data_IF_045878691213
#
_entry.id   IF_045878691213
#
_cell.length_a   1.000
_cell.length_b   1.000
_cell.length_c   1.000
_cell.angle_alpha   90.00
_cell.angle_beta   90.00
_cell.angle_gamma   90.00
#
_symmetry.space_group_name_H-M   'P 1'
#
loop_
_entity.id
_entity.type
_entity.pdbx_description
1 polymer ?
#
# COMPACT_ATOMS: atom_id res chain seq x y z
N UNK A 1 54.50 -19.23 -28.62
CA UNK A 1 54.86 -19.02 -27.25
C UNK A 1 54.45 -18.32 -27.02
N UNK A 2 53.41 -18.72 -26.29
CA UNK A 2 52.12 -17.96 -25.21
C UNK A 2 51.91 -18.23 -24.01
N UNK A 3 52.52 -17.43 -23.20
CA UNK A 3 52.39 -17.95 -21.22
C UNK A 3 51.43 -17.66 -20.90
N UNK A 4 50.88 -19.27 -20.42
CA UNK A 4 49.28 -19.20 -19.87
C UNK A 4 50.10 -18.34 -18.08
N UNK A 5 49.06 -17.31 -17.69
CA UNK A 5 49.23 -17.01 -16.55
C UNK A 5 47.97 -17.77 -15.77
N UNK A 6 48.65 -18.49 -14.93
CA UNK A 6 48.39 -19.23 -13.89
C UNK A 6 47.66 -18.17 -12.56
N UNK A 7 46.73 -18.28 -12.37
CA UNK A 7 46.40 -17.39 -10.94
C UNK A 7 45.90 -18.23 -10.19
N UNK A 8 47.39 -17.94 -9.24
CA UNK A 8 47.50 -18.77 -8.11
C UNK A 8 45.91 -18.37 -6.65
N UNK A 9 45.18 -19.04 -6.47
CA UNK A 9 43.18 -19.22 -5.66
C UNK A 9 44.59 -18.53 -4.57
N UNK A 10 44.09 -17.54 -3.36
CA UNK A 10 45.20 -17.59 -2.13
C UNK A 10 43.95 -17.75 -1.37
N UNK A 11 42.95 -19.19 -1.17
CA UNK A 11 42.06 -19.41 -0.27
C UNK A 11 42.11 -18.96 1.04
N UNK A 12 42.57 -17.80 1.42
CA UNK A 12 42.45 -17.31 3.08
C UNK A 12 41.04 -17.84 3.41
N UNK A 13 40.96 -19.25 4.42
CA UNK A 13 40.30 -19.66 4.83
C UNK A 13 40.05 -18.24 6.06
N UNK A 14 38.82 -17.71 5.94
CA UNK A 14 38.51 -17.02 6.50
C UNK A 14 37.57 -17.22 8.06
N UNK A 15 38.53 -17.72 9.23
CA UNK A 15 38.10 -18.42 9.91
C UNK A 15 37.02 -16.97 10.99
N UNK A 16 35.68 -17.08 11.36
CA UNK A 16 34.96 -16.18 11.88
C UNK A 16 35.93 -16.44 13.61
N UNK A 17 35.91 -15.20 14.38
CA UNK A 17 36.46 -15.09 15.76
C UNK A 17 34.92 -15.27 16.39
N UNK A 18 34.89 -16.20 16.98
CA UNK A 18 33.73 -16.84 18.14
C UNK A 18 33.78 -16.04 19.21
N UNK A 19 34.97 -15.46 19.59
CA UNK A 19 34.69 -14.75 21.40
C UNK A 19 34.35 -13.22 21.11
N UNK A 20 33.43 -12.38 19.92
CA UNK A 20 33.33 -10.91 20.03
C UNK A 20 31.57 -11.21 19.65
N UNK A 21 31.09 -12.09 21.17
CA UNK A 21 29.76 -11.77 21.54
C UNK A 21 29.45 -10.44 22.67
N UNK A 22 28.94 -10.09 21.98
CA UNK A 22 28.23 -8.68 23.00
C UNK A 22 27.39 -7.54 21.89
N UNK A 23 28.37 -7.20 20.92
CA UNK A 23 27.59 -5.63 20.42
C UNK A 23 28.17 -5.57 18.72
N UNK A 24 28.76 -6.30 18.00
CA UNK A 24 29.28 -5.88 16.71
C UNK A 24 28.38 -6.39 16.13
N UNK A 25 27.14 -8.11 16.24
CA UNK A 25 26.41 -8.34 15.45
C UNK A 25 25.50 -7.78 14.80
N UNK A 26 24.92 -6.86 15.72
CA UNK A 26 23.56 -6.03 15.14
C UNK A 26 24.18 -4.89 13.93
N UNK A 27 25.45 -4.25 14.33
CA UNK A 27 26.41 -3.73 13.71
C UNK A 27 26.23 -4.33 11.76
N UNK A 28 26.83 -5.47 11.98
CA UNK A 28 27.00 -6.31 10.77
C UNK A 28 25.83 -6.36 10.14
N UNK A 29 24.20 -6.79 10.74
CA UNK A 29 23.55 -7.45 9.93
C UNK A 29 22.70 -5.77 9.45
N UNK A 30 22.77 -4.93 9.88
CA UNK A 30 21.84 -3.14 9.71
C UNK A 30 22.88 -2.77 8.58
N UNK A 31 24.21 -3.08 7.93
CA UNK A 31 25.29 -2.92 7.50
C UNK A 31 24.73 -3.26 6.31
N UNK A 32 24.47 -4.86 6.36
CA UNK A 32 24.21 -5.50 5.25
C UNK A 32 22.78 -5.02 4.56
N UNK A 33 21.80 -5.09 5.83
CA UNK A 33 20.38 -4.63 5.28
C UNK A 33 20.68 -3.33 4.35
N UNK A 34 20.90 -2.29 4.72
CA UNK A 34 21.42 -0.92 4.26
C UNK A 34 21.50 -1.13 3.14
N UNK A 35 22.89 -2.16 2.43
CA UNK A 35 23.60 -2.41 1.38
C UNK A 35 21.97 -3.03 0.17
N UNK A 36 21.06 -4.36 1.00
CA UNK A 36 20.55 -4.71 0.18
C UNK A 36 19.15 -3.62 -0.02
N UNK A 37 18.78 -2.49 0.55
CA UNK A 37 17.97 -1.37 0.54
C UNK A 37 18.64 -0.58 -0.82
N UNK A 38 19.67 -0.42 -0.30
CA UNK A 38 20.76 0.53 -1.62
C UNK A 38 20.69 0.19 -3.25
N UNK A 39 20.71 -1.45 -3.22
CA UNK A 39 20.58 -2.19 -4.34
C UNK A 39 19.33 -2.28 -4.75
N UNK A 40 18.29 -2.49 -3.94
CA UNK A 40 17.05 -2.77 -4.21
C UNK A 40 16.20 -1.67 -4.98
N UNK A 41 17.11 -0.41 -4.44
CA UNK A 41 16.63 1.25 -4.84
C UNK A 41 17.45 1.34 -5.81
N UNK A 42 18.54 1.22 -6.36
CA UNK A 42 19.28 1.46 -7.72
C UNK A 42 18.61 0.89 -8.56
N UNK A 43 18.67 -0.28 -8.59
CA UNK A 43 17.54 -1.53 -9.09
C UNK A 43 16.20 -0.92 -9.52
N UNK A 44 15.24 -0.26 -8.80
CA UNK A 44 14.41 0.70 -8.84
C UNK A 44 14.26 2.00 -9.97
N UNK A 45 15.47 2.08 -9.96
CA UNK A 45 15.64 3.35 -10.60
C UNK A 45 16.16 3.31 -11.72
N UNK A 46 16.93 2.14 -11.96
CA UNK A 46 17.07 1.69 -13.25
C UNK A 46 16.19 1.27 -14.34
N UNK A 47 15.20 0.26 -13.70
CA UNK A 47 13.71 -0.14 -14.07
C UNK A 47 13.12 1.43 -14.59
N UNK A 48 12.69 1.98 -13.88
CA UNK A 48 12.04 3.14 -14.04
C UNK A 48 12.54 4.19 -14.80
N UNK A 49 13.94 4.44 -14.92
CA UNK A 49 14.90 5.10 -15.86
C UNK A 49 14.42 4.60 -16.92
N UNK A 50 14.71 3.46 -17.35
CA UNK A 50 14.03 2.53 -18.35
C UNK A 50 12.89 2.29 -18.99
N UNK A 51 12.10 2.27 -18.61
CA UNK A 51 10.80 2.45 -18.42
C UNK A 51 10.17 3.66 -19.00
N UNK A 52 10.19 4.62 -18.20
CA UNK A 52 9.88 5.89 -18.96
C UNK A 52 10.81 6.49 -20.01
N UNK A 53 11.85 5.99 -20.14
CA UNK A 53 12.67 6.17 -21.67
C UNK A 53 11.94 5.54 -22.70
N UNK A 54 11.77 3.95 -22.10
CA UNK A 54 11.27 3.27 -23.95
C UNK A 54 9.73 4.03 -24.00
N UNK A 55 9.02 4.53 -22.88
CA UNK A 55 7.28 5.01 -23.32
C UNK A 55 7.60 6.32 -23.92
N UNK A 56 8.84 7.55 -23.66
CA UNK A 56 9.08 8.50 -24.41
C UNK A 56 9.53 8.27 -25.68
N UNK A 57 10.28 6.99 -25.81
CA UNK A 57 10.56 6.92 -27.22
C UNK A 57 9.83 6.30 -28.31
N UNK A 58 9.22 5.82 -27.79
CA UNK A 58 7.92 5.26 -28.51
C UNK A 58 6.43 6.25 -28.82
N UNK A 59 6.62 6.39 -27.90
CA UNK A 59 5.49 8.28 -28.23
C UNK A 59 5.52 9.12 -29.14
N UNK A 60 7.10 9.05 -29.07
CA UNK A 60 8.29 10.18 -29.86
C UNK A 60 7.85 9.91 -31.21
N UNK A 61 8.18 8.49 -31.03
CA UNK A 61 8.37 8.00 -32.81
C UNK A 61 6.69 7.60 -33.48
N UNK A 62 5.90 6.76 -32.06
CA UNK A 62 4.18 6.99 -32.90
C UNK A 62 3.74 8.25 -33.28
N UNK A 63 4.00 9.13 -32.51
CA UNK A 63 4.02 10.58 -33.09
C UNK A 63 4.46 11.03 -34.42
N UNK A 64 5.62 11.20 -34.47
CA UNK A 64 6.56 11.65 -35.62
C UNK A 64 6.32 10.71 -36.87
N UNK A 65 5.99 9.58 -36.58
CA UNK A 65 5.79 8.38 -37.80
C UNK A 65 4.37 8.40 -38.12
N UNK A 66 3.54 8.15 -37.03
CA UNK A 66 2.00 8.37 -37.83
C UNK A 66 1.30 9.58 -37.86
N UNK A 67 1.45 10.37 -36.76
CA UNK A 67 0.85 11.42 -37.10
C UNK A 67 1.50 12.82 -36.99
N UNK A 68 2.63 12.79 -37.73
CA UNK A 68 3.48 13.59 -38.69
C UNK A 68 3.07 14.92 -37.96
N UNK A 69 3.27 14.56 -36.48
CA UNK A 69 3.35 16.09 -35.56
C UNK A 69 5.08 16.23 -35.75
N UNK A 70 5.50 17.48 -36.04
CA UNK A 70 7.02 17.66 -35.64
C UNK A 70 7.81 17.81 -34.61
N UNK A 71 7.38 19.32 -33.97
CA UNK A 71 7.90 20.18 -32.79
C UNK A 71 7.89 18.77 -31.66
N UNK A 72 6.84 18.96 -30.93
CA UNK A 72 6.98 18.10 -29.30
C UNK A 72 7.23 16.56 -29.67
N UNK A 73 6.84 15.98 -30.73
CA UNK A 73 7.19 14.52 -31.55
C UNK A 73 8.44 14.37 -30.79
N UNK A 74 9.30 15.03 -31.84
CA UNK A 74 11.00 15.18 -31.51
C UNK A 74 11.60 15.93 -30.22
N UNK A 75 10.85 16.35 -29.63
CA UNK A 75 11.50 16.84 -27.84
C UNK A 75 11.33 15.11 -27.57
N UNK A 76 9.89 14.54 -27.70
CA UNK A 76 9.87 13.39 -26.72
C UNK A 76 10.91 12.44 -26.94
N UNK A 77 11.46 11.96 -28.04
CA UNK A 77 12.13 11.49 -28.48
C UNK A 77 13.63 11.44 -28.40
N UNK A 78 13.87 13.09 -28.68
CA UNK A 78 15.51 13.32 -28.23
C UNK A 78 15.34 13.21 -26.31
N UNK A 79 13.95 13.89 -26.00
CA UNK A 79 14.38 13.22 -24.01
C UNK A 79 14.13 11.99 -23.47
N UNK A 80 13.15 11.05 -24.76
CA UNK A 80 13.45 9.83 -24.43
C UNK A 80 14.96 8.98 -24.42
N UNK A 81 15.06 8.96 -25.50
CA UNK A 81 16.78 8.78 -25.54
C UNK A 81 17.91 8.86 -24.65
N UNK A 82 17.83 10.53 -24.34
CA UNK A 82 18.17 11.40 -23.78
C UNK A 82 18.01 10.22 -22.14
N UNK A 83 17.06 9.87 -21.60
CA UNK A 83 16.62 9.44 -20.33
C UNK A 83 17.09 7.84 -20.39
N UNK A 84 17.08 7.31 -22.01
CA UNK A 84 17.87 5.85 -21.62
C UNK A 84 19.00 5.57 -21.43
N UNK A 85 19.82 7.11 -22.15
CA UNK A 85 21.47 7.13 -22.06
C UNK A 85 21.99 7.21 -20.57
N UNK A 86 21.30 8.44 -19.78
CA UNK A 86 21.38 8.98 -18.23
C UNK A 86 21.10 7.98 -17.51
N UNK A 87 20.56 7.18 -17.87
CA UNK A 87 20.04 5.76 -16.97
C UNK A 87 20.79 4.94 -16.74
N UNK A 88 21.61 4.63 -18.34
CA UNK A 88 22.52 3.51 -18.67
C UNK A 88 24.05 4.09 -18.13
N UNK A 89 24.50 5.44 -18.08
CA UNK A 89 25.52 5.71 -17.55
C UNK A 89 25.88 6.58 -16.17
N UNK A 90 24.55 7.16 -15.86
CA UNK A 90 24.22 7.58 -14.38
C UNK A 90 23.30 7.48 -13.50
N UNK A 91 22.90 6.16 -13.11
CA UNK A 91 21.34 6.11 -12.93
C UNK A 91 21.28 6.32 -11.28
N UNK A 92 22.07 6.82 -10.69
CA UNK A 92 21.75 7.59 -9.51
C UNK A 92 21.13 9.60 -9.73
N UNK A 93 21.28 9.79 -11.21
CA UNK A 93 20.40 10.86 -11.48
C UNK A 93 19.25 10.53 -11.44
N UNK A 94 18.56 9.52 -12.07
CA UNK A 94 17.31 8.64 -11.57
C UNK A 94 16.43 8.65 -10.50
N UNK A 95 17.42 9.63 -8.97
CA UNK A 95 16.72 9.31 -7.58
C UNK A 95 15.38 10.42 -7.56
N UNK A 96 16.37 11.99 -8.48
CA UNK A 96 15.25 13.03 -7.88
C UNK A 96 13.55 12.53 -9.21
N UNK A 97 14.05 12.74 -10.61
CA UNK A 97 12.67 12.40 -10.93
C UNK A 97 11.90 10.67 -10.62
N UNK A 98 12.26 10.13 -10.13
CA UNK A 98 11.69 8.93 -9.38
C UNK A 98 11.01 9.21 -8.51
N UNK A 99 11.74 10.35 -7.30
CA UNK A 99 11.09 10.34 -6.06
C UNK A 99 9.95 11.97 -6.46
N UNK A 100 9.54 12.24 -7.67
CA UNK A 100 9.42 13.68 -7.67
C UNK A 100 7.58 12.81 -8.60
N UNK A 101 8.15 11.80 -9.09
CA UNK A 101 7.04 10.94 -9.27
C UNK A 101 6.42 9.77 -8.88
N UNK A 102 6.83 9.34 -7.79
CA UNK A 102 6.27 8.33 -6.66
C UNK A 102 5.38 9.36 -6.28
N UNK A 103 5.66 10.61 -5.58
CA UNK A 103 5.05 11.82 -4.81
C UNK A 103 4.25 12.49 -5.61
N UNK A 104 4.03 12.15 -6.82
CA UNK A 104 2.84 12.56 -7.36
C UNK A 104 2.11 11.47 -7.68
N UNK A 105 2.38 10.03 -7.55
CA UNK A 105 1.42 9.12 -8.09
C UNK A 105 0.77 8.83 -6.31
N UNK A 106 1.43 8.92 -5.53
CA UNK A 106 1.03 8.85 -4.21
C UNK A 106 -0.10 9.78 -3.60
N UNK A 107 -0.11 11.22 -4.16
CA UNK A 107 -0.53 12.22 -3.62
C UNK A 107 -1.96 11.78 -4.64
N UNK A 108 -2.05 11.59 -6.31
CA UNK A 108 -2.99 11.34 -6.68
C UNK A 108 -3.52 10.00 -6.60
N UNK A 109 -3.14 8.94 -6.35
CA UNK A 109 -3.50 7.50 -5.56
C UNK A 109 -4.55 7.72 -4.50
N UNK A 110 -3.90 8.64 -3.42
CA UNK A 110 -4.72 8.63 -2.12
C UNK A 110 -5.53 10.03 -2.19
N UNK A 111 -5.46 10.74 -3.32
CA UNK A 111 -6.73 11.55 -3.29
C UNK A 111 -8.35 10.86 -3.88
N UNK A 112 -7.49 10.26 -5.07
CA UNK A 112 -8.78 9.40 -6.10
C UNK A 112 -9.80 8.51 -5.11
N UNK A 113 -8.67 7.50 -4.07
CA UNK A 113 -8.92 6.57 -3.41
C UNK A 113 -10.00 7.04 -1.88
N UNK A 114 -9.49 8.19 -1.64
CA UNK A 114 -10.44 9.45 -1.13
C UNK A 114 -11.63 9.58 -1.20
N UNK A 115 -11.62 10.03 -2.76
CA UNK A 115 -12.82 10.80 -3.50
C UNK A 115 -14.16 9.17 -3.82
N UNK A 116 -13.59 8.07 -4.06
CA UNK A 116 -14.22 6.90 -4.31
C UNK A 116 -14.83 6.71 -2.93
N UNK A 117 -14.17 6.78 -1.64
CA UNK A 117 -14.96 5.66 -0.49
C UNK A 117 -15.37 7.27 -0.36
N UNK A 118 -15.34 8.15 -0.35
CA UNK A 118 -16.16 9.52 -0.54
C UNK A 118 -17.74 9.19 -0.85
N UNK A 119 -17.73 8.98 -2.30
CA UNK A 119 -18.39 8.63 -3.09
C UNK A 119 -19.33 7.92 -2.17
N UNK A 120 -19.08 6.42 -2.41
CA UNK A 120 -19.19 4.95 -1.90
C UNK A 120 -19.88 4.76 -0.24
N UNK A 121 -19.31 5.81 0.30
CA UNK A 121 -19.88 6.63 1.73
C UNK A 121 -20.85 7.10 2.06
N UNK A 122 -21.03 8.08 0.72
CA UNK A 122 -22.23 8.61 0.99
C UNK A 122 -23.70 7.92 0.54
N UNK A 123 -23.06 7.59 -0.67
CA UNK A 123 -24.34 6.66 -1.91
C UNK A 123 -24.43 5.45 -1.24
N UNK A 124 -23.93 4.50 -0.27
CA UNK A 124 -24.41 3.68 0.64
C UNK A 124 -24.55 3.63 2.04
N UNK A 125 -23.22 4.28 2.66
CA UNK A 125 -23.56 4.00 4.04
C UNK A 125 -24.55 5.31 4.77
N UNK A 126 -24.40 6.47 3.81
CA UNK A 126 -25.46 7.65 4.78
C UNK A 126 -27.20 7.21 4.43
N UNK A 127 -27.42 6.77 3.25
CA UNK A 127 -29.12 6.83 3.13
C UNK A 127 -29.31 5.15 4.10
N UNK A 128 -28.63 4.24 3.98
CA UNK A 128 -28.73 3.24 5.26
C UNK A 128 -29.05 3.18 7.08
N UNK A 129 -27.99 4.57 6.77
CA UNK A 129 -28.19 4.87 8.31
C UNK A 129 -29.15 6.18 8.27
N UNK A 130 -29.93 6.83 7.54
CA UNK A 130 -30.55 7.33 7.69
C UNK A 130 -31.79 6.51 7.56
N UNK A 131 -32.23 5.65 7.13
CA UNK A 131 -33.44 4.76 7.14
C UNK A 131 -33.76 3.96 8.04
N UNK A 132 -32.00 3.58 8.80
CA UNK A 132 -32.46 2.89 10.22
C UNK A 132 -33.00 3.78 11.09
N UNK A 133 -31.87 5.06 10.94
CA UNK A 133 -32.37 6.30 12.13
C UNK A 133 -34.08 6.62 11.72
N UNK A 134 -34.53 6.49 11.07
CA UNK A 134 -36.43 6.55 10.37
C UNK A 134 -37.34 5.67 11.02
N UNK A 135 -36.57 4.43 10.94
CA UNK A 135 -37.36 2.96 11.13
C UNK A 135 -37.05 3.02 12.70
N UNK A 136 -36.28 3.64 13.42
CA UNK A 136 -35.82 2.72 14.67
C UNK A 136 -36.34 4.60 15.79
N UNK A 137 -36.80 5.54 15.39
CA UNK A 137 -37.20 6.71 15.83
C UNK A 137 -35.81 7.12 16.81
N UNK A 138 -34.69 7.19 17.07
CA UNK A 138 -33.94 7.12 17.58
C UNK A 138 -33.67 8.85 17.21
N UNK A 139 -33.64 9.18 18.08
CA UNK A 139 -32.67 11.13 17.74
C UNK A 139 -31.39 10.90 17.94
N UNK A 140 -31.00 12.02 16.65
CA UNK A 140 -29.84 11.37 16.05
C UNK A 140 -28.65 12.45 16.73
N UNK A 141 -29.39 12.89 17.74
CA UNK A 141 -28.14 13.45 18.74
C UNK A 141 -28.65 13.51 20.16
N UNK A 142 -27.88 12.77 21.16
CA UNK A 142 -28.34 12.53 22.60
C UNK A 142 -27.44 14.04 22.92
N UNK A 143 -28.10 15.17 23.09
CA UNK A 143 -28.07 16.46 23.74
C UNK A 143 -28.57 16.07 25.03
N UNK A 144 -27.20 16.00 25.91
CA UNK A 144 -27.65 16.29 27.22
C UNK A 144 -27.75 17.66 27.92
N UNK A 145 -28.96 17.46 28.09
CA UNK A 145 -29.35 19.10 28.62
C UNK A 145 -29.13 18.94 30.14
N UNK A 146 -27.74 19.36 30.30
CA UNK A 146 -26.71 19.59 31.81
C UNK A 146 -26.94 19.30 33.35
N UNK A 147 -28.22 18.15 33.58
CA UNK A 147 -28.51 17.54 34.63
C UNK A 147 -29.35 16.37 34.55
N UNK A 148 -28.62 15.76 34.76
CA UNK A 148 -28.47 13.81 35.49
C UNK A 148 -29.12 13.20 34.52
N UNK A 149 -28.81 12.23 33.71
CA UNK A 149 -28.93 11.43 32.51
C UNK A 149 -30.09 10.71 33.12
N UNK A 150 -31.55 10.54 32.74
CA UNK A 150 -32.65 10.00 32.79
C UNK A 150 -32.51 8.54 32.69
N UNK A 151 -32.97 7.65 33.82
CA UNK A 151 -32.69 6.32 33.68
C UNK A 151 -33.90 6.07 32.73
N UNK A 152 -32.46 5.39 31.45
CA UNK A 152 -33.35 5.21 30.25
C UNK A 152 -33.01 3.89 30.39
N UNK A 153 -34.19 2.77 30.04
CA UNK A 153 -34.47 1.58 29.63
C UNK A 153 -33.19 1.45 28.74
N UNK A 154 -32.29 0.57 28.52
CA UNK A 154 -30.69 0.01 28.08
C UNK A 154 -29.83 0.76 28.57
N UNK A 155 -29.58 2.10 29.62
CA UNK A 155 -28.16 2.50 30.13
C UNK A 155 -27.79 1.05 31.19
N UNK A 156 -26.98 0.24 30.48
CA UNK A 156 -26.37 -0.21 31.76
C UNK A 156 -24.91 0.27 31.51
N UNK A 157 -24.94 0.38 33.43
CA UNK A 157 -23.26 1.20 33.29
C UNK A 157 -22.01 0.16 33.02
N UNK A 158 -21.71 0.56 32.08
CA UNK A 158 -20.55 -0.51 31.58
C UNK A 158 -19.72 -0.40 32.77
N UNK A 159 -20.19 -1.59 33.65
CA UNK A 159 -19.30 -2.09 34.87
C UNK A 159 -17.71 -2.72 33.64
N UNK A 160 -16.80 -2.28 34.16
CA UNK A 160 -15.58 -2.75 33.78
C UNK A 160 -14.93 -4.24 34.86
N UNK A 161 -15.88 -4.88 34.45
CA UNK A 161 -16.20 -6.35 35.13
C UNK A 161 -14.98 -6.93 34.25
N UNK A 162 -13.23 -6.64 35.12
CA UNK A 162 -12.61 -7.34 34.85
C UNK A 162 -12.18 -8.59 35.85
N UNK A 163 -13.59 -8.79 36.14
CA UNK A 163 -14.00 -9.84 37.28
C UNK A 163 -15.64 -10.68 37.32
N UNK A 164 -15.60 -11.24 36.05
CA UNK A 164 -16.38 -12.51 35.79
C UNK A 164 -16.69 -12.56 34.36
N UNK A 165 -16.03 -13.31 33.99
CA UNK A 165 -15.78 -13.92 32.34
C UNK A 165 -16.98 -15.32 32.28
N UNK A 166 -18.23 -14.65 32.40
CA UNK A 166 -19.39 -15.51 32.03
C UNK A 166 -19.73 -14.70 30.55
N UNK A 167 -19.57 -14.29 29.96
CA UNK A 167 -20.42 -12.93 28.88
C UNK A 167 -20.42 -14.48 27.87
N UNK A 168 -21.13 -14.83 26.75
CA UNK A 168 -20.79 -15.80 25.20
C UNK A 168 -19.73 -16.95 25.20
N UNK A 169 -20.51 -18.03 25.31
CA UNK A 169 -19.88 -18.97 25.27
C UNK A 169 -19.43 -19.51 23.47
N UNK A 170 -19.37 -18.54 22.79
CA UNK A 170 -18.29 -18.80 21.82
C UNK A 170 -16.98 -17.71 21.16
N UNK A 171 -16.30 -17.74 21.96
CA UNK A 171 -14.87 -17.91 21.89
C UNK A 171 -14.46 -18.53 20.21
N UNK A 172 -14.67 -18.19 18.71
CA UNK A 172 -14.36 -18.17 18.22
C UNK A 172 -12.77 -17.84 18.16
N UNK A 173 -12.34 -18.94 17.08
CA UNK A 173 -10.98 -18.81 16.75
C UNK A 173 -10.49 -17.31 15.95
N UNK A 174 -9.47 -16.92 16.61
CA UNK A 174 -9.33 -15.47 15.82
C UNK A 174 -9.64 -15.25 14.37
N UNK A 175 -9.13 -16.78 13.55
CA UNK A 175 -9.33 -16.57 12.18
C UNK A 175 -11.10 -16.37 11.51
N UNK A 176 -12.18 -16.82 12.75
CA UNK A 176 -13.00 -17.14 12.09
C UNK A 176 -14.21 -15.61 13.02
N UNK A 177 -12.83 -14.77 14.06
CA UNK A 177 -13.78 -13.43 14.06
C UNK A 177 -14.49 -12.58 13.37
N UNK A 178 -14.22 -12.29 11.90
CA UNK A 178 -14.98 -11.51 10.61
C UNK A 178 -16.59 -12.61 10.90
N UNK A 179 -16.66 -13.74 11.23
CA UNK A 179 -17.71 -14.60 10.89
C UNK A 179 -18.76 -14.08 12.18
N UNK A 180 -18.23 -13.83 13.22
CA UNK A 180 -19.18 -13.42 14.13
C UNK A 180 -19.98 -11.80 13.69
N UNK A 181 -19.32 -11.27 13.85
CA UNK A 181 -19.68 -9.59 12.54
C UNK A 181 -20.79 -10.32 12.07
N UNK A 182 -21.09 -10.85 10.90
CA UNK A 182 -22.36 -11.42 10.10
C UNK A 182 -23.05 -12.17 10.81
N UNK A 183 -23.01 -13.16 11.56
CA UNK A 183 -24.11 -13.83 12.85
C UNK A 183 -24.73 -12.66 13.62
N UNK A 184 -24.00 -11.25 13.53
CA UNK A 184 -24.44 -10.09 14.32
C UNK A 184 -25.55 -9.39 14.04
N UNK A 185 -25.28 -9.36 12.47
CA UNK A 185 -26.42 -8.61 11.61
C UNK A 185 -27.27 -9.00 11.47
N UNK A 186 -27.20 -10.68 10.58
CA UNK A 186 -28.05 -11.81 10.42
C UNK A 186 -29.29 -11.72 12.00
N UNK A 187 -29.05 -12.03 12.81
CA UNK A 187 -29.23 -12.08 14.60
C UNK A 187 -30.29 -10.86 14.81
N UNK A 188 -29.72 -9.60 14.51
CA UNK A 188 -30.56 -8.34 15.25
C UNK A 188 -31.23 -7.72 13.58
N UNK A 189 -31.78 -8.65 12.70
CA UNK A 189 -32.37 -8.59 11.17
C UNK A 189 -31.70 -6.89 10.62
N UNK A 190 -30.87 -6.41 10.76
CA UNK A 190 -29.72 -6.10 9.82
C UNK A 190 -29.39 -6.13 8.59
N UNK A 191 -29.97 -6.71 8.22
CA UNK A 191 -29.60 -7.60 6.59
C UNK A 191 -29.58 -6.05 5.80
N UNK A 192 -29.93 -5.72 5.81
CA UNK A 192 -29.81 -4.13 5.19
C UNK A 192 -28.40 -3.45 4.62
N UNK A 193 -27.68 -3.95 6.17
CA UNK A 193 -26.06 -3.21 6.55
C UNK A 193 -25.17 -3.99 5.80
N UNK A 194 -25.57 -5.78 5.59
CA UNK A 194 -24.74 -6.64 4.89
C UNK A 194 -23.95 -6.43 3.75
N UNK A 195 -25.12 -5.86 2.60
CA UNK A 195 -24.47 -5.53 1.35
C UNK A 195 -23.60 -4.20 1.12
N UNK A 196 -23.72 -3.31 2.28
CA UNK A 196 -22.69 -2.18 2.70
C UNK A 196 -21.20 -2.46 3.28
N UNK A 197 -21.35 -3.68 3.99
CA UNK A 197 -20.03 -4.25 4.85
C UNK A 197 -19.40 -5.02 3.82
N UNK A 198 -20.02 -5.92 2.48
CA UNK A 198 -19.36 -6.47 1.44
C UNK A 198 -18.39 -5.45 0.34
N UNK A 199 -19.33 -4.13 0.34
CA UNK A 199 -19.05 -3.45 -0.63
C UNK A 199 -17.15 -2.83 0.19
N UNK A 200 -17.81 -1.80 1.21
CA UNK A 200 -16.41 -1.76 2.18
C UNK A 200 -15.30 -2.89 2.38
N UNK A 201 -15.65 -3.94 2.58
CA UNK A 201 -14.88 -5.12 2.52
C UNK A 201 -14.32 -5.03 1.18
N UNK A 202 -15.19 -5.27 -0.23
CA UNK A 202 -14.23 -5.26 -1.28
C UNK A 202 -13.57 -3.85 -1.74
N UNK A 203 -14.34 -2.81 -1.11
CA UNK A 203 -13.00 -1.64 -1.25
C UNK A 203 -11.89 -1.41 -0.72
N UNK A 204 -12.12 -1.71 0.32
CA UNK A 204 -10.53 -2.05 1.40
C UNK A 204 -9.51 -3.06 0.31
N UNK A 205 -10.11 -4.61 -0.01
CA UNK A 205 -9.26 -5.34 -0.44
C UNK A 205 -8.87 -4.74 -1.84
N UNK A 206 -9.50 -3.96 -3.01
CA UNK A 206 -9.09 -3.16 -3.69
C UNK A 206 -8.07 -2.26 -3.36
N UNK A 207 -8.37 -1.43 -2.21
CA UNK A 207 -7.23 -0.29 -1.88
C UNK A 207 -6.33 -1.52 -1.62
N UNK A 208 -6.15 -2.23 -1.09
CA UNK A 208 -4.68 -3.12 -0.90
C UNK A 208 -3.99 -3.53 -1.75
N UNK A 209 -4.87 -4.02 -2.85
CA UNK A 209 -4.38 -4.57 -4.15
C UNK A 209 -3.96 -3.55 -5.35
N UNK A 210 -4.76 -2.48 -4.83
CA UNK A 210 -4.01 -1.27 -5.99
C UNK A 210 -2.81 -0.97 -4.93
N UNK A 211 -2.53 -0.71 -3.77
CA UNK A 211 -1.51 -0.46 -3.20
C UNK A 211 0.07 -1.30 -3.23
N UNK A 212 -0.53 -2.46 -3.66
CA UNK A 212 0.18 -3.61 -3.79
C UNK A 212 0.91 -3.72 -5.02
N UNK A 213 -0.09 -3.27 -6.15
CA UNK A 213 -0.42 -3.31 -7.27
C UNK A 213 0.51 -2.56 -8.25
N UNK A 214 0.28 -1.18 -7.23
CA UNK A 214 1.13 -0.08 -7.96
C UNK A 214 2.67 -0.32 -7.34
N UNK A 215 2.78 -1.61 -6.27
CA UNK A 215 4.08 -2.14 -6.18
C UNK A 215 4.00 -3.65 -7.51
N UNK A 216 3.48 -4.37 -8.20
CA UNK A 216 3.11 -5.14 -8.71
C UNK A 216 4.15 -4.96 -10.35
N UNK A 217 4.52 -3.70 -10.55
CA UNK A 217 5.03 -4.21 -11.88
C UNK A 217 6.50 -3.84 -11.39
N UNK A 218 7.46 -3.86 -10.11
CA UNK A 218 8.11 -4.45 -9.65
C UNK A 218 8.32 -6.18 -9.08
N UNK A 219 7.28 -6.47 -8.65
CA UNK A 219 7.58 -7.67 -8.85
C UNK A 219 7.04 -9.23 -9.97
N UNK A 220 6.34 -8.25 -11.01
CA UNK A 220 6.44 -8.97 -12.56
C UNK A 220 7.87 -8.75 -13.45
N UNK A 221 8.89 -7.59 -12.98
CA UNK A 221 9.70 -7.74 -13.48
C UNK A 221 11.19 -8.34 -12.82
N UNK A 222 10.39 -9.52 -12.04
CA UNK A 222 11.68 -10.19 -11.17
C UNK A 222 11.28 -11.65 -11.63
N UNK A 223 10.61 -12.24 -12.29
CA UNK A 223 10.40 -13.31 -13.62
C UNK A 223 10.41 -13.07 -15.07
#
# INVERSE_FOLDING_TARGET
MTKTAVIERNEVAFRPNRNARGSGHVSSYMKRLNVRRERAALKNNVIFGLTIGWVLTLMGAFKTYILLESGVSQLMLVAGVAFLGTTLVAPGLMIYPHKVMKGIATFVGTNLFKGILCIVYFLTILPAGLVYQKKNNHEPFYSWAAGNAPEIEGWTEKIASDENGKSSEYSLPGWLQPLSVVIYFARNSQLLFLPCLIVLLMLGLIGVFVQSSALAPFIYTLF
#
